data_IF_710171734492
#
_entry.id   IF_710171734492
#
_cell.length_a   1.000
_cell.length_b   1.000
_cell.length_c   1.000
_cell.angle_alpha   90.00
_cell.angle_beta   90.00
_cell.angle_gamma   90.00
#
_symmetry.space_group_name_H-M   'P 1'
#
loop_
_entity.id
_entity.type
_entity.pdbx_description
1 polymer ?
#
# COMPACT_ATOMS: atom_id res chain seq x y z
N UNK A 1 14.04 12.84 -14.26
CA UNK A 1 12.59 12.95 -13.41
C UNK A 1 13.51 13.33 -12.05
N UNK A 2 12.88 13.99 -11.16
CA UNK A 2 13.41 14.38 -9.09
C UNK A 2 12.94 13.26 -8.81
N UNK A 3 14.01 12.81 -7.95
CA UNK A 3 13.66 11.47 -7.33
C UNK A 3 12.35 11.22 -6.20
N UNK A 4 11.64 12.40 -6.00
CA UNK A 4 10.18 12.83 -5.26
C UNK A 4 9.23 12.47 -6.16
N UNK A 5 9.48 12.64 -7.55
CA UNK A 5 8.36 12.55 -9.09
C UNK A 5 8.11 10.93 -8.59
N UNK A 6 9.76 9.82 -8.80
CA UNK A 6 9.70 8.48 -8.99
C UNK A 6 8.97 7.68 -7.55
N UNK A 7 9.19 8.73 -6.57
CA UNK A 7 8.63 8.02 -5.07
C UNK A 7 7.04 8.21 -5.23
N UNK A 8 6.89 9.29 -5.19
CA UNK A 8 4.95 9.60 -5.11
C UNK A 8 4.49 8.66 -6.41
N UNK A 9 4.74 8.65 -7.32
CA UNK A 9 4.07 7.57 -8.66
C UNK A 9 4.71 6.16 -8.06
N UNK A 10 5.25 5.96 -7.57
CA UNK A 10 5.46 4.51 -6.93
C UNK A 10 4.30 4.43 -6.32
N UNK A 11 4.35 4.89 -4.82
CA UNK A 11 3.13 4.89 -3.96
C UNK A 11 1.78 4.79 -4.21
N UNK A 12 1.31 6.00 -5.55
CA UNK A 12 0.20 6.06 -6.32
C UNK A 12 -0.41 4.47 -6.86
N UNK A 13 1.24 3.86 -7.66
CA UNK A 13 0.69 2.88 -7.94
C UNK A 13 0.69 1.68 -7.08
N UNK A 14 1.64 1.49 -6.03
CA UNK A 14 1.30 0.35 -5.14
C UNK A 14 -0.14 0.61 -4.34
N UNK A 15 -0.70 2.19 -4.38
CA UNK A 15 -1.85 2.22 -3.37
C UNK A 15 -2.73 1.84 -4.38
N UNK A 16 -3.17 2.46 -5.89
CA UNK A 16 -4.25 1.68 -6.78
C UNK A 16 -4.15 0.34 -6.50
N UNK A 17 -2.49 -0.12 -6.80
CA UNK A 17 -2.75 -1.68 -7.07
C UNK A 17 -3.62 -2.67 -6.06
N UNK A 18 -3.34 -1.99 -4.77
CA UNK A 18 -4.03 -2.33 -3.27
C UNK A 18 -5.35 -2.42 -3.15
N UNK A 19 -6.05 -1.16 -3.37
CA UNK A 19 -7.39 -0.58 -3.77
C UNK A 19 -7.78 -1.68 -4.36
N UNK A 20 -7.82 -1.49 -5.80
CA UNK A 20 -8.18 -2.27 -7.14
C UNK A 20 -8.57 -3.83 -6.45
N UNK A 21 -7.48 -4.39 -5.79
CA UNK A 21 -7.33 -6.02 -5.26
C UNK A 21 -8.34 -6.07 -4.05
N UNK A 22 -8.20 -5.18 -2.80
CA UNK A 22 -9.29 -5.26 -2.12
C UNK A 22 -10.68 -4.57 -2.82
N UNK A 23 -11.23 -4.03 -3.72
CA UNK A 23 -12.22 -3.48 -4.58
C UNK A 23 -12.94 -5.24 -5.02
N UNK A 24 -11.78 -5.66 -5.88
CA UNK A 24 -12.22 -6.96 -6.39
C UNK A 24 -12.83 -8.11 -5.77
N UNK A 25 -12.09 -8.33 -4.15
CA UNK A 25 -12.46 -9.44 -3.46
C UNK A 25 -13.57 -8.82 -2.82
N UNK A 26 -13.93 -7.22 -2.26
CA UNK A 26 -15.00 -7.09 -2.01
C UNK A 26 -16.15 -7.19 -3.23
N UNK A 27 -16.33 -6.98 -4.62
CA UNK A 27 -17.32 -7.31 -5.72
C UNK A 27 -16.91 -8.74 -5.65
N UNK A 28 -16.58 -9.68 -5.40
CA UNK A 28 -16.85 -11.21 -5.93
C UNK A 28 -17.79 -11.28 -4.16
N UNK A 29 -17.42 -11.19 -3.32
CA UNK A 29 -17.75 -11.05 -1.71
C UNK A 29 -19.63 -10.68 -1.59
N UNK A 30 -19.16 -9.39 -2.52
CA UNK A 30 -20.74 -9.20 -2.64
C UNK A 30 -21.75 -9.28 -3.92
N UNK A 31 -21.27 -10.27 -4.77
CA UNK A 31 -21.42 -10.47 -5.61
C UNK A 31 -22.71 -11.94 -5.45
N UNK A 32 -22.04 -12.99 -4.20
CA UNK A 32 -21.98 -13.89 -4.03
C UNK A 32 -22.45 -14.06 -2.95
N UNK A 33 -22.86 -12.66 -1.59
CA UNK A 33 -24.18 -12.44 -1.08
C UNK A 33 -25.16 -12.14 -1.57
N UNK A 34 -25.49 -11.18 -2.78
CA UNK A 34 -26.27 -10.73 -3.33
C UNK A 34 -27.31 -12.09 -4.26
N UNK A 35 -26.64 -12.97 -4.91
CA UNK A 35 -27.22 -14.31 -5.46
C UNK A 35 -27.51 -15.21 -4.20
N UNK A 36 -27.39 -15.51 -2.95
CA UNK A 36 -27.36 -16.39 -1.84
C UNK A 36 -28.58 -15.45 -1.11
N UNK A 37 -29.15 -14.15 -1.27
CA UNK A 37 -29.83 -13.58 -0.70
C UNK A 37 -30.90 -13.58 -1.63
N UNK A 38 -31.07 -13.28 -2.90
CA UNK A 38 -32.32 -13.56 -3.94
C UNK A 38 -32.35 -14.99 -3.93
N UNK A 39 -31.71 -16.08 -3.25
CA UNK A 39 -32.15 -17.45 -3.87
C UNK A 39 -33.15 -17.84 -2.33
N UNK A 40 -32.65 -16.70 -1.34
CA UNK A 40 -33.61 -16.83 0.02
C UNK A 40 -35.05 -16.47 0.01
N UNK A 41 -35.18 -15.63 -1.67
CA UNK A 41 -36.15 -14.34 -1.98
C UNK A 41 -36.84 -15.55 -2.07
N UNK A 42 -36.19 -16.06 -3.54
CA UNK A 42 -36.99 -17.01 -4.06
C UNK A 42 -37.82 -18.62 -3.40
N UNK A 43 -36.86 -18.40 -2.60
CA UNK A 43 -37.11 -19.81 -1.59
C UNK A 43 -38.31 -19.22 -0.81
N UNK A 44 -38.73 -18.15 -0.04
CA UNK A 44 -39.62 -17.93 0.73
C UNK A 44 -40.87 -17.23 -0.11
N UNK A 45 -40.69 -16.78 -1.42
CA UNK A 45 -41.90 -16.86 -2.60
C UNK A 45 -42.25 -17.96 -2.61
N UNK A 46 -42.10 -19.16 -2.91
CA UNK A 46 -42.22 -20.50 -3.36
C UNK A 46 -42.65 -21.02 -2.53
N UNK A 47 -42.62 -20.32 -1.12
CA UNK A 47 -43.40 -21.35 0.46
C UNK A 47 -44.82 -20.25 0.40
N UNK A 48 -44.64 -19.12 0.40
CA UNK A 48 -45.93 -18.31 0.68
C UNK A 48 -46.80 -18.49 -0.71
N UNK A 49 -46.13 -18.80 -2.23
CA UNK A 49 -47.27 -19.67 -3.29
C UNK A 49 -47.48 -20.60 -2.82
N UNK A 50 -46.96 -21.81 -1.68
CA UNK A 50 -47.69 -22.70 -1.74
C UNK A 50 -48.52 -22.43 -0.65
N UNK A 51 -48.43 -21.82 0.45
CA UNK A 51 -49.81 -21.48 1.80
C UNK A 51 -50.66 -21.06 0.75
N UNK A 52 -50.37 -19.93 0.25
CA UNK A 52 -52.02 -19.14 -0.62
C UNK A 52 -52.22 -20.29 -1.17
N UNK A 53 -52.03 -20.84 -2.28
CA UNK A 53 -52.90 -21.88 -2.99
C UNK A 53 -53.42 -23.05 -2.06
N UNK A 54 -52.99 -23.51 -1.23
CA UNK A 54 -53.31 -25.02 -0.02
C UNK A 54 -53.68 -25.01 0.99
N UNK A 55 -53.36 -22.99 1.52
CA UNK A 55 -53.90 -23.56 3.05
C UNK A 55 -54.51 -21.59 3.04
N UNK A 56 -55.46 -21.65 2.78
CA UNK A 56 -56.12 -20.46 1.92
C UNK A 56 -56.76 -19.77 3.12
N UNK A 57 -57.20 -20.80 3.70
CA UNK A 57 -58.16 -20.64 5.78
C UNK A 57 -57.33 -20.53 6.71
N UNK A 58 -55.81 -20.78 6.61
CA UNK A 58 -55.00 -20.00 7.75
C UNK A 58 -54.46 -18.49 7.56
N UNK A 59 -54.62 -17.79 6.13
CA UNK A 59 -53.83 -17.18 5.59
C UNK A 59 -54.43 -15.63 6.05
N UNK A 60 -53.96 -14.64 6.45
CA UNK A 60 -54.53 -13.14 6.56
C UNK A 60 -54.02 -12.41 5.31
N UNK A 61 -55.74 -12.00 4.55
CA UNK A 61 -55.29 -12.02 3.08
C UNK A 61 -54.57 -10.63 3.25
N UNK A 62 -54.69 -9.69 4.54
CA UNK A 62 -54.24 -8.22 4.26
C UNK A 62 -52.66 -8.43 4.44
N UNK A 63 -51.90 -9.27 5.60
CA UNK A 63 -50.57 -9.52 5.38
C UNK A 63 -50.02 -10.24 4.30
N UNK A 64 -50.92 -11.42 3.74
CA UNK A 64 -50.15 -11.90 2.21
C UNK A 64 -50.30 -10.64 1.18
N UNK A 65 -51.13 -10.10 0.99
CA UNK A 65 -51.12 -8.94 0.24
C UNK A 65 -50.05 -8.47 0.20
N UNK A 66 -49.10 -7.97 1.53
CA UNK A 66 -48.23 -6.78 1.62
C UNK A 66 -47.37 -7.68 1.62
N UNK A 67 -47.46 -9.03 2.04
CA UNK A 67 -45.34 -9.87 1.85
C UNK A 67 -45.79 -10.23 0.23
N UNK A 68 -46.54 -10.46 -0.64
CA UNK A 68 -46.89 -10.61 -2.19
C UNK A 68 -45.93 -8.83 -2.77
N UNK A 69 -46.39 -7.95 -2.36
CA UNK A 69 -45.94 -6.73 -2.72
C UNK A 69 -44.78 -6.51 -2.73
N UNK A 70 -43.72 -6.80 -1.65
CA UNK A 70 -42.58 -7.17 -1.53
C UNK A 70 -41.79 -8.03 -2.05
N UNK A 71 -42.52 -8.83 -2.51
CA UNK A 71 -42.00 -10.07 -3.46
C UNK A 71 -41.88 -9.59 -5.00
N UNK A 72 -43.51 -9.09 -5.56
CA UNK A 72 -43.50 -8.45 -6.55
C UNK A 72 -42.26 -7.75 -7.17
N UNK A 73 -41.76 -6.55 -6.32
CA UNK A 73 -40.86 -5.64 -6.35
C UNK A 73 -39.93 -6.37 -6.58
N UNK A 74 -39.11 -7.04 -5.75
CA UNK A 74 -37.99 -7.64 -5.52
C UNK A 74 -37.77 -8.43 -6.78
N UNK A 75 -38.60 -9.45 -6.64
CA UNK A 75 -38.62 -10.78 -8.15
C UNK A 75 -39.32 -10.25 -9.35
N UNK A 76 -39.29 -9.28 -9.83
CA UNK A 76 -39.96 -8.83 -11.29
C UNK A 76 -39.83 -10.13 -12.42
N UNK A 77 -40.97 -10.27 -12.77
CA UNK A 77 -41.59 -10.96 -13.40
C UNK A 77 -41.29 -12.63 -13.03
N UNK A 78 -41.32 -12.78 -11.85
CA UNK A 78 -40.89 -14.27 -11.24
C UNK A 78 -42.28 -14.98 -11.67
N UNK A 79 -41.61 -16.26 -12.60
CA UNK A 79 -42.56 -17.19 -13.23
C UNK A 79 -43.06 -18.73 -12.09
N UNK A 80 -43.98 -18.99 -12.02
CA UNK A 80 -44.60 -19.56 -11.17
C UNK A 80 -45.49 -20.49 -11.45
N UNK A 81 -44.90 -22.06 -10.84
CA UNK A 81 -45.17 -23.27 -11.87
C UNK A 81 -45.39 -24.27 -10.25
N UNK A 82 -46.93 -24.61 -10.37
CA UNK A 82 -47.40 -25.29 -9.27
C UNK A 82 -47.58 -26.83 -10.00
N UNK A 83 -46.73 -27.38 -8.98
CA UNK A 83 -47.18 -28.93 -9.69
C UNK A 83 -48.25 -29.74 -8.64
N UNK A 84 -48.72 -30.96 -9.14
CA UNK A 84 -49.57 -31.71 -8.04
C UNK A 84 -49.17 -32.91 -8.31
N UNK A 85 -48.05 -33.70 -7.42
CA UNK A 85 -47.31 -35.11 -7.68
C UNK A 85 -48.63 -36.26 -8.28
N UNK A 86 -49.46 -36.52 -8.04
CA UNK A 86 -50.35 -37.07 -8.69
C UNK A 86 -50.67 -37.34 -9.76
N UNK A 87 -50.11 -35.91 -10.78
CA UNK A 87 -49.71 -36.05 -12.13
C UNK A 87 -48.06 -36.34 -12.35
N UNK A 88 -47.93 -37.48 -12.30
CA UNK A 88 -46.59 -37.81 -12.28
C UNK A 88 -46.23 -37.51 -13.86
N UNK A 89 -46.41 -37.86 -14.66
CA UNK A 89 -45.84 -37.80 -16.14
C UNK A 89 -45.32 -36.09 -16.44
N UNK A 90 -46.63 -35.19 -15.80
CA UNK A 90 -46.27 -33.76 -16.37
C UNK A 90 -45.15 -33.03 -15.25
N UNK A 91 -45.40 -33.53 -13.50
CA UNK A 91 -43.92 -33.63 -13.08
C UNK A 91 -42.65 -33.89 -13.51
N UNK A 92 -42.29 -34.97 -13.31
CA UNK A 92 -41.34 -35.84 -14.48
C UNK A 92 -40.65 -35.27 -15.51
N UNK A 93 -41.72 -34.26 -16.18
CA UNK A 93 -41.17 -33.68 -17.12
C UNK A 93 -40.95 -32.33 -17.14
N UNK A 94 -41.53 -31.65 -16.35
CA UNK A 94 -41.49 -30.52 -16.18
C UNK A 94 -39.73 -30.18 -14.88
N UNK A 95 -39.79 -31.21 -14.06
CA UNK A 95 -38.58 -31.62 -13.29
C UNK A 95 -37.18 -31.75 -13.83
N UNK A 96 -37.08 -32.57 -14.82
CA UNK A 96 -36.46 -32.87 -15.70
C UNK A 96 -35.68 -31.57 -16.46
N UNK A 97 -36.69 -30.75 -16.56
CA UNK A 97 -36.59 -29.52 -17.68
C UNK A 97 -35.69 -28.92 -16.85
N UNK A 98 -35.81 -28.71 -15.76
CA UNK A 98 -35.58 -27.30 -14.21
C UNK A 98 -34.36 -28.02 -13.92
N UNK A 99 -34.50 -29.03 -12.86
CA UNK A 99 -33.83 -29.58 -12.08
C UNK A 99 -32.53 -30.53 -13.14
N UNK A 100 -31.52 -30.29 -12.08
CA UNK A 100 -30.24 -31.87 -12.18
C UNK A 100 -30.82 -33.55 -11.23
N UNK A 101 -30.82 -34.66 -11.91
CA UNK A 101 -30.92 -35.67 -11.04
C UNK A 101 -31.05 -35.57 -10.00
N UNK A 102 -29.41 -35.02 -9.38
CA UNK A 102 -29.16 -34.59 -8.07
C UNK A 102 -30.15 -33.72 -7.51
N UNK A 103 -30.72 -32.71 -7.79
CA UNK A 103 -31.00 -32.05 -7.34
C UNK A 103 -33.27 -32.28 -6.77
N UNK A 104 -33.19 -33.11 -8.18
CA UNK A 104 -34.33 -34.00 -7.81
C UNK A 104 -34.70 -34.72 -6.86
N UNK A 105 -33.17 -35.46 -6.47
CA UNK A 105 -33.14 -36.41 -5.79
C UNK A 105 -33.48 -35.60 -4.24
N UNK A 106 -32.52 -35.03 -4.05
CA UNK A 106 -32.31 -33.95 -2.61
C UNK A 106 -33.77 -33.31 -2.35
N UNK A 107 -34.34 -33.15 -3.44
CA UNK A 107 -35.80 -32.43 -2.87
C UNK A 107 -36.99 -33.36 -2.86
N UNK A 108 -36.92 -34.57 -3.76
CA UNK A 108 -38.05 -35.93 -2.73
C UNK A 108 -37.48 -36.69 -2.13
N UNK A 109 -36.27 -36.61 -1.41
CA UNK A 109 -35.86 -37.33 -0.73
C UNK A 109 -36.47 -37.17 0.88
N UNK A 110 -36.46 -36.30 1.21
CA UNK A 110 -36.82 -35.54 2.59
C UNK A 110 -38.50 -35.81 1.83
N UNK A 111 -39.10 -36.47 3.54
CA UNK A 111 -39.85 -36.35 3.71
C UNK A 111 -40.79 -34.99 4.19
N UNK A 112 -39.64 -33.90 4.46
CA UNK A 112 -40.28 -32.57 5.34
C UNK A 112 -40.09 -31.81 3.97
N UNK A 113 -40.69 -30.62 4.19
CA UNK A 113 -40.76 -29.61 3.53
C UNK A 113 -38.83 -29.40 3.25
N UNK A 114 -38.85 -28.98 1.67
CA UNK A 114 -37.56 -29.36 1.47
C UNK A 114 -37.44 -28.07 0.07
N UNK A 115 -35.95 -27.64 0.08
CA UNK A 115 -35.96 -26.43 -1.22
C UNK A 115 -35.15 -26.87 -1.81
N UNK A 116 -34.81 -26.62 -3.05
CA UNK A 116 -33.74 -26.47 -3.63
C UNK A 116 -33.45 -25.55 -4.86
N UNK A 117 -32.29 -24.65 -4.63
CA UNK A 117 -31.86 -23.94 -5.65
C UNK A 117 -31.15 -23.90 -7.04
N UNK A 118 -31.83 -23.24 -7.87
CA UNK A 118 -30.84 -24.36 -9.36
C UNK A 118 -30.70 -22.95 -10.51
N UNK A 119 -30.51 -22.78 -11.28
CA UNK A 119 -30.04 -22.04 -12.47
C UNK A 119 -30.75 -22.84 -13.56
N UNK A 120 -31.46 -21.98 -13.99
CA UNK A 120 -31.73 -22.45 -15.74
C UNK A 120 -31.84 -21.21 -16.84
N UNK A 121 -30.99 -21.63 -17.62
CA UNK A 121 -30.47 -20.56 -18.60
C UNK A 121 -30.21 -18.79 -18.05
N UNK A 122 -30.56 -17.86 -17.99
CA UNK A 122 -29.96 -16.80 -16.98
C UNK A 122 -30.98 -16.49 -15.94
N UNK A 123 -31.88 -17.04 -15.11
CA UNK A 123 -32.82 -17.42 -14.38
C UNK A 123 -31.80 -17.73 -12.56
N UNK A 124 -32.38 -17.15 -12.23
CA UNK A 124 -32.07 -17.94 -10.72
C UNK A 124 -33.43 -18.54 -10.18
N UNK A 125 -33.72 -19.95 -10.05
CA UNK A 125 -34.60 -20.52 -9.48
C UNK A 125 -34.96 -21.28 -8.49
N UNK A 126 -35.86 -21.30 -7.70
CA UNK A 126 -36.02 -22.18 -6.11
C UNK A 126 -37.19 -23.07 -6.48
N UNK A 127 -37.26 -24.18 -6.21
CA UNK A 127 -37.97 -25.82 -6.01
C UNK A 127 -38.56 -25.79 -4.72
N UNK A 128 -39.50 -25.94 -4.10
CA UNK A 128 -40.15 -26.12 -2.82
C UNK A 128 -41.08 -27.79 -2.77
N UNK A 129 -40.48 -28.49 -2.09
CA UNK A 129 -41.38 -29.73 -1.48
C UNK A 129 -42.07 -29.41 -0.92
N UNK A 130 -43.65 -29.31 -1.03
CA UNK A 130 -44.78 -28.93 -0.39
C UNK A 130 -45.89 -29.89 0.39
N UNK A 131 -45.70 -31.15 1.42
CA UNK A 131 -46.46 -31.72 1.90
C UNK A 131 -47.28 -31.00 2.71
N UNK A 132 -48.61 -31.46 2.22
CA UNK A 132 -49.80 -31.18 3.13
C UNK A 132 -50.91 -32.40 3.62
N UNK A 133 -52.04 -32.36 4.00
CA UNK A 133 -52.77 -33.27 4.00
C UNK A 133 -54.08 -33.15 3.22
N UNK A 134 -53.87 -32.94 2.12
CA UNK A 134 -54.77 -32.75 0.69
C UNK A 134 -53.44 -33.06 -0.35
N UNK A 135 -52.42 -33.61 -0.16
CA UNK A 135 -51.41 -34.02 -1.11
C UNK A 135 -49.58 -33.47 -1.23
N UNK A 136 -48.99 -34.13 -1.95
CA UNK A 136 -47.87 -33.53 -2.37
C UNK A 136 -48.01 -32.79 -3.43
N UNK A 137 -47.20 -31.60 -2.61
CA UNK A 137 -46.80 -30.35 -3.67
C UNK A 137 -45.56 -30.15 -4.61
N UNK A 138 -45.66 -29.61 -5.30
CA UNK A 138 -43.91 -29.05 -5.76
C UNK A 138 -44.24 -27.54 -6.37
N UNK A 139 -43.73 -26.49 -6.12
CA UNK A 139 -43.75 -25.13 -6.16
C UNK A 139 -42.23 -24.62 -6.93
N UNK A 140 -42.43 -23.88 -8.21
CA UNK A 140 -41.22 -24.07 -8.69
C UNK A 140 -41.01 -22.37 -8.86
N UNK A 141 -40.20 -21.32 -8.61
CA UNK A 141 -40.04 -19.90 -8.32
C UNK A 141 -38.71 -19.95 -9.25
N UNK A 142 -39.03 -18.99 -10.69
CA UNK A 142 -37.78 -18.78 -11.42
C UNK A 142 -38.14 -16.89 -11.95
N UNK A 143 -37.13 -16.23 -11.75
CA UNK A 143 -36.65 -15.13 -12.04
C UNK A 143 -35.48 -14.42 -12.19
N UNK A 144 -35.26 -13.60 -12.72
CA UNK A 144 -34.15 -12.65 -13.26
C UNK A 144 -33.73 -11.50 -12.51
N UNK A 145 -32.11 -12.09 -11.70
CA UNK A 145 -31.53 -11.55 -10.83
C UNK A 145 -31.41 -9.78 -11.16
N UNK A 146 -32.50 -9.20 -11.63
CA UNK A 146 -32.39 -7.84 -12.50
C UNK A 146 -31.94 -6.63 -11.31
N UNK A 147 -32.38 -6.98 -10.02
CA UNK A 147 -32.09 -6.10 -8.71
C UNK A 147 -30.73 -6.14 -7.92
N UNK A 148 -30.23 -7.49 -8.47
CA UNK A 148 -28.45 -7.98 -7.82
C UNK A 148 -27.97 -7.26 -9.02
N UNK A 149 -28.07 -7.50 -10.02
CA UNK A 149 -27.44 -6.93 -11.09
C UNK A 149 -26.99 -5.43 -11.24
N UNK A 150 -28.44 -4.66 -10.88
CA UNK A 150 -28.74 -2.90 -10.57
C UNK A 150 -27.79 -2.70 -9.42
N UNK A 151 -27.38 -3.54 -8.13
CA UNK A 151 -26.87 -3.01 -7.10
C UNK A 151 -25.72 -3.67 -7.69
N UNK A 152 -25.16 -4.53 -8.23
CA UNK A 152 -23.96 -4.47 -8.31
C UNK A 152 -23.13 -3.78 -9.74
N UNK A 153 -24.07 -2.91 -10.23
CA UNK A 153 -23.35 -1.71 -11.44
C UNK A 153 -23.31 -0.88 -10.32
N UNK A 154 -23.93 -0.45 -9.86
CA UNK A 154 -23.83 1.36 -8.75
C UNK A 154 -22.87 0.33 -7.78
N UNK A 155 -22.27 -0.31 -7.34
CA UNK A 155 -21.36 -0.44 -6.49
C UNK A 155 -19.57 -0.92 -7.39
N UNK A 156 -19.82 -0.76 -8.41
CA UNK A 156 -18.67 -0.75 -9.29
C UNK A 156 -18.53 0.48 -9.39
N UNK A 157 -19.56 1.23 -10.10
CA UNK A 157 -19.36 2.74 -10.27
C UNK A 157 -19.15 3.43 -9.17
N UNK A 158 -19.42 3.48 -8.05
CA UNK A 158 -18.95 3.66 -6.74
C UNK A 158 -17.77 3.70 -6.66
N UNK A 159 -17.18 1.83 -6.31
CA UNK A 159 -15.99 1.86 -6.62
C UNK A 159 -14.92 2.52 -7.34
N UNK A 160 -15.39 2.97 -8.42
CA UNK A 160 -14.47 3.47 -9.47
C UNK A 160 -14.06 5.06 -8.94
N UNK A 161 -15.38 5.28 -8.97
CA UNK A 161 -15.43 6.47 -8.20
C UNK A 161 -14.06 7.05 -7.29
N UNK A 162 -14.09 5.55 -6.02
CA UNK A 162 -13.46 5.80 -4.88
C UNK A 162 -11.91 5.59 -5.24
N UNK A 163 -11.63 4.65 -6.29
CA UNK A 163 -10.26 4.75 -6.50
C UNK A 163 -9.81 5.84 -7.29
N UNK A 164 -10.68 6.22 -8.13
CA UNK A 164 -9.78 7.80 -8.44
C UNK A 164 -9.43 8.72 -7.82
N UNK A 165 -10.63 9.06 -6.38
CA UNK A 165 -10.23 10.31 -5.87
C UNK A 165 -9.29 9.47 -4.60
N UNK A 166 -8.98 8.40 -4.58
CA UNK A 166 -7.80 7.70 -3.42
C UNK A 166 -6.82 8.12 -4.28
N UNK A 167 -6.87 7.75 -5.25
CA UNK A 167 -5.38 8.32 -6.46
C UNK A 167 -5.01 9.33 -6.57
N UNK A 168 -6.04 10.56 -6.84
CA UNK A 168 -5.67 12.07 -6.93
C UNK A 168 -5.00 12.38 -5.45
N UNK A 169 -6.03 11.86 -4.07
CA UNK A 169 -5.34 12.28 -2.97
C UNK A 169 -4.07 11.92 -2.78
N UNK A 170 -3.47 10.71 -3.35
CA UNK A 170 -2.50 10.24 -2.60
C UNK A 170 -1.12 10.71 -3.65
N UNK A 171 -1.60 11.21 -4.97
CA UNK A 171 -0.70 11.85 -5.81
C UNK A 171 -0.62 13.23 -5.48
N UNK A 172 -1.53 13.77 -4.88
CA UNK A 172 -1.66 15.14 -4.01
C UNK A 172 -0.03 14.81 -2.77
N UNK A 173 -1.13 13.99 -1.67
CA UNK A 173 0.01 14.09 -0.81
C UNK A 173 1.23 13.35 -0.85
N UNK A 174 1.84 12.64 -2.43
CA UNK A 174 3.13 12.16 -2.31
C UNK A 174 3.91 13.65 -3.04
N UNK A 175 3.14 14.37 -3.41
CA UNK A 175 3.70 15.59 -3.77
C UNK A 175 4.08 17.00 -2.66
N UNK A 176 3.46 16.61 -1.94
CA UNK A 176 3.03 17.79 -0.71
C UNK A 176 4.87 16.92 0.11
N UNK A 177 4.41 15.68 0.47
CA UNK A 177 5.88 15.00 1.00
C UNK A 177 7.18 15.03 0.75
N UNK A 178 7.14 14.93 -0.94
CA UNK A 178 8.41 14.96 -1.58
C UNK A 178 8.96 16.65 -1.80
N UNK A 179 8.16 17.73 -1.38
CA UNK A 179 8.54 19.21 -1.47
C UNK A 179 9.13 18.99 0.03
N UNK A 180 8.30 18.78 0.92
CA UNK A 180 8.90 19.06 2.63
C UNK A 180 9.93 18.54 2.90
N UNK A 181 10.31 16.89 2.52
CA UNK A 181 11.31 16.15 3.21
C UNK A 181 12.59 16.26 1.75
N UNK A 182 12.21 15.95 0.69
CA UNK A 182 13.63 15.67 -0.40
C UNK A 182 14.12 16.93 -0.58
N UNK A 183 13.83 17.97 -0.69
CA UNK A 183 14.41 18.94 -1.06
C UNK A 183 15.20 19.89 0.56
N UNK A 184 14.75 19.79 1.48
CA UNK A 184 15.49 20.26 2.59
C UNK A 184 16.89 19.61 2.27
N UNK A 185 16.98 18.05 1.99
CA UNK A 185 17.74 17.01 2.26
C UNK A 185 18.60 17.35 0.30
N UNK A 186 18.28 17.49 -0.07
CA UNK A 186 18.89 18.15 -0.89
C UNK A 186 20.14 19.45 -1.04
N UNK A 187 19.19 19.88 -0.30
CA UNK A 187 20.37 21.08 -0.03
C UNK A 187 20.94 20.85 1.19
N UNK A 188 20.97 20.33 1.94
CA UNK A 188 22.12 19.96 3.21
C UNK A 188 23.25 19.07 2.16
N UNK A 189 22.62 18.28 1.28
CA UNK A 189 23.56 17.09 -0.24
C UNK A 189 24.70 18.50 -0.39
N UNK A 190 24.14 19.77 -1.34
CA UNK A 190 24.59 20.54 -1.70
C UNK A 190 25.84 21.40 -0.99
N UNK A 191 25.08 22.40 0.34
CA UNK A 191 25.98 22.81 1.42
C UNK A 191 27.06 21.49 1.88
N UNK A 192 27.50 20.51 1.86
CA UNK A 192 27.96 19.67 2.44
C UNK A 192 28.99 19.26 1.30
N UNK A 193 28.80 19.61 -0.57
CA UNK A 193 29.78 19.43 -1.56
C UNK A 193 30.41 20.61 -1.67
N UNK A 194 30.51 21.67 -0.67
CA UNK A 194 31.01 22.66 -1.28
C UNK A 194 32.38 22.97 -0.02
N UNK A 195 31.85 21.95 0.73
CA UNK A 195 32.77 21.81 2.10
C UNK A 195 34.28 21.53 1.46
N UNK A 196 35.18 21.98 1.75
CA UNK A 196 36.17 21.72 1.26
C UNK A 196 37.94 21.63 2.13
N UNK A 197 38.81 21.62 2.15
CA UNK A 197 39.66 21.28 2.98
C UNK A 197 39.88 23.09 3.57
N UNK A 198 39.90 23.82 2.78
CA UNK A 198 39.98 25.59 2.60
C UNK A 198 38.65 26.08 3.41
N UNK A 199 37.41 25.29 3.53
CA UNK A 199 36.65 25.84 4.18
C UNK A 199 35.34 25.19 5.08
N UNK A 200 36.71 24.27 6.35
CA UNK A 200 36.11 23.13 6.95
C UNK A 200 35.62 24.49 7.70
N UNK A 201 35.23 25.54 7.93
CA UNK A 201 34.55 26.64 9.31
C UNK A 201 33.50 26.93 9.00
N UNK A 202 32.59 26.42 7.86
CA UNK A 202 31.39 26.32 7.47
C UNK A 202 30.65 24.89 8.18
N UNK A 203 29.67 25.97 8.50
CA UNK A 203 28.27 25.30 8.96
C UNK A 203 27.21 24.57 7.75
N UNK A 204 26.89 23.61 7.95
CA UNK A 204 25.45 23.41 7.71
C UNK A 204 24.44 24.15 8.22
N UNK A 205 23.08 24.96 7.12
CA UNK A 205 21.76 25.15 8.34
C UNK A 205 21.18 24.37 8.47
N UNK A 206 20.65 24.34 9.43
CA UNK A 206 19.20 23.68 10.21
C UNK A 206 18.26 24.17 9.65
N UNK A 207 16.77 23.79 9.65
CA UNK A 207 15.77 23.53 9.08
C UNK A 207 14.63 24.18 9.60
N UNK A 208 15.31 25.07 10.91
CA UNK A 208 14.23 24.79 12.21
C UNK A 208 13.28 24.48 12.81
N UNK A 209 12.64 23.03 11.94
CA UNK A 209 12.05 22.31 11.57
C UNK A 209 11.88 21.57 13.90
N UNK A 210 13.40 21.49 14.05
CA UNK A 210 13.13 20.65 15.12
C UNK A 210 13.15 19.17 14.98
N UNK A 211 13.46 18.47 13.71
CA UNK A 211 12.83 17.18 12.87
C UNK A 211 14.26 15.77 13.15
N UNK A 212 14.08 14.99 12.76
CA UNK A 212 15.37 14.25 12.38
C UNK A 212 16.12 15.02 11.47
N UNK A 213 16.10 15.66 10.50
CA UNK A 213 16.76 15.75 9.75
C UNK A 213 17.36 17.15 10.21
N UNK A 214 16.98 17.91 11.20
CA UNK A 214 17.96 19.29 12.09
C UNK A 214 19.15 18.38 13.05
N UNK A 215 18.40 17.21 13.62
CA UNK A 215 19.25 16.42 14.54
C UNK A 215 20.36 15.69 13.21
N UNK A 216 20.16 15.33 12.05
CA UNK A 216 21.39 14.86 11.48
C UNK A 216 22.29 16.16 11.29
N UNK A 217 21.65 17.29 10.61
CA UNK A 217 22.75 18.70 10.64
C UNK A 217 23.26 18.80 11.75
N UNK A 218 22.88 18.87 12.97
CA UNK A 218 23.74 19.01 14.24
C UNK A 218 25.11 18.25 14.09
N UNK A 219 24.51 16.48 14.18
CA UNK A 219 25.30 15.71 14.18
C UNK A 219 27.09 15.84 12.88
N UNK A 220 26.37 15.96 11.68
CA UNK A 220 27.00 16.31 10.83
C UNK A 220 28.12 17.58 11.06
N UNK A 221 27.45 18.67 11.64
CA UNK A 221 28.26 19.70 12.33
C UNK A 221 29.32 19.62 13.07
N UNK A 222 28.65 18.47 14.36
CA UNK A 222 29.87 18.25 15.43
C UNK A 222 31.23 17.67 14.46
N UNK A 223 30.74 16.42 13.68
CA UNK A 223 31.77 15.50 12.62
C UNK A 223 32.42 17.03 11.95
N UNK A 224 32.29 18.02 11.34
CA UNK A 224 33.08 18.94 10.94
C UNK A 224 33.68 19.83 11.45
N UNK A 225 33.25 19.95 12.83
CA UNK A 225 34.25 20.33 14.10
C UNK A 225 35.10 19.39 14.41
N UNK A 226 35.26 18.35 14.66
CA UNK A 226 36.48 17.40 15.19
C UNK A 226 37.20 17.54 13.81
N UNK A 227 36.78 17.43 12.45
CA UNK A 227 37.81 17.55 11.45
C UNK A 227 38.31 18.91 10.96
N UNK A 228 37.94 19.92 11.33
CA UNK A 228 38.41 21.37 11.43
C UNK A 228 39.51 21.43 12.81
N UNK A 229 39.37 21.05 13.50
CA UNK A 229 40.21 21.12 15.19
C UNK A 229 41.58 20.36 14.39
N UNK A 230 41.37 19.15 13.85
CA UNK A 230 41.99 17.77 13.53
C UNK A 230 43.60 18.71 12.22
N UNK A 231 42.39 19.73 11.53
CA UNK A 231 43.35 19.76 10.25
C UNK A 231 44.15 21.04 10.42
N UNK A 232 43.34 22.21 11.66
CA UNK A 232 44.15 23.25 12.46
C UNK A 232 45.22 22.61 13.38
N UNK A 233 45.59 21.57 13.96
CA UNK A 233 46.30 21.08 14.57
C UNK A 233 47.85 20.16 13.66
N UNK A 234 46.86 19.65 12.85
CA UNK A 234 47.88 19.25 11.61
C UNK A 234 48.61 20.80 10.86
N UNK A 235 48.46 21.57 10.27
CA UNK A 235 48.97 22.88 9.60
C UNK A 235 49.26 23.57 10.63
N UNK A 236 49.22 23.22 11.97
CA UNK A 236 50.58 24.13 13.20
C UNK A 236 51.15 23.29 13.43
N UNK A 237 50.95 21.86 13.35
CA UNK A 237 52.30 20.91 13.43
C UNK A 237 53.43 21.19 12.13
N UNK A 238 52.70 21.38 10.88
CA UNK A 238 53.94 20.87 9.85
C UNK A 238 54.41 23.22 9.81
N UNK A 239 53.13 24.03 10.29
CA UNK A 239 54.65 25.17 10.38
C UNK A 239 55.72 25.00 11.33
N UNK A 240 55.25 24.85 12.62
CA UNK A 240 55.93 24.58 13.53
C UNK A 240 57.62 24.09 13.23
N UNK A 241 56.98 23.05 13.19
CA UNK A 241 57.71 21.37 12.32
C UNK A 241 59.15 22.31 11.15
N UNK A 242 58.41 22.95 9.95
CA UNK A 242 59.02 23.63 9.25
C UNK A 242 59.90 25.24 10.00
N UNK A 243 59.73 25.46 10.49
CA UNK A 243 60.25 26.45 11.48
C UNK A 243 61.18 26.18 12.22
N UNK A 244 60.98 25.09 12.86
CA UNK A 244 61.83 24.64 13.84
C UNK A 244 62.99 23.75 12.79
N UNK A 245 63.27 22.90 11.91
CA UNK A 245 63.57 22.79 10.66
C UNK A 245 64.72 23.71 10.31
N UNK A 246 64.26 25.04 9.86
CA UNK A 246 64.57 25.76 8.86
C UNK A 246 66.03 26.46 10.29
N UNK A 247 65.44 27.02 10.91
CA UNK A 247 66.52 27.45 12.41
C UNK A 247 67.98 27.01 11.94
N UNK A 248 68.07 25.69 12.41
CA UNK A 248 69.38 25.13 12.23
C UNK A 248 69.58 24.80 10.68
N UNK A 249 69.13 24.67 9.46
CA UNK A 249 69.53 24.69 8.47
C UNK A 249 70.00 25.77 8.40
N UNK A 250 69.49 27.28 8.52
CA UNK A 250 69.80 28.46 8.33
C UNK A 250 71.63 28.67 8.91
N UNK A 251 71.19 28.43 10.20
CA UNK A 251 72.30 28.37 11.14
C UNK A 251 74.10 27.56 10.25
N UNK A 252 73.61 26.20 10.09
CA UNK A 252 74.89 25.95 9.60
C UNK A 252 74.73 26.29 8.22
N UNK A 253 74.41 26.83 7.47
CA UNK A 253 74.54 27.35 5.60
C UNK A 253 75.60 28.81 6.39
N UNK A 254 74.77 29.67 7.58
CA UNK A 254 75.49 31.06 7.87
C UNK A 254 76.70 30.38 8.43
N UNK A 255 76.90 29.31 9.05
CA UNK A 255 78.54 28.94 9.58
C UNK A 255 79.50 28.42 7.89
N UNK A 256 79.11 28.15 7.68
CA UNK A 256 79.61 27.47 6.11
C UNK A 256 79.90 28.82 5.22
N UNK A 257 79.11 29.59 4.94
CA UNK A 257 79.30 30.94 3.96
C UNK A 257 80.48 31.79 4.74
N UNK A 258 80.47 32.29 5.78
CA UNK A 258 81.31 33.03 6.97
C UNK A 258 82.51 31.92 6.87
N UNK A 259 82.68 30.19 7.00
CA UNK A 259 83.88 29.76 7.08
C UNK A 259 84.81 29.88 5.58
N UNK A 260 83.75 30.41 4.58
CA UNK A 260 84.51 30.21 2.93
C UNK A 260 84.73 31.56 2.53
N UNK A 261 84.13 32.86 3.59
CA UNK A 261 84.46 34.35 3.10
C UNK A 261 86.18 34.54 2.90
N UNK A 262 86.82 34.18 3.60
CA UNK A 262 88.27 34.48 4.25
C UNK A 262 89.01 32.89 4.71
N UNK A 263 90.14 32.99 4.28
CA UNK A 263 91.37 31.87 5.05
C UNK A 263 91.33 32.27 6.52
N UNK A 264 91.16 31.33 7.16
CA UNK A 264 91.02 31.20 8.79
C UNK A 264 92.26 30.07 8.88
N UNK A 265 92.56 30.64 10.70
CA UNK A 265 92.97 29.70 11.20
C UNK A 265 92.39 28.27 11.38
N UNK A 266 93.28 27.10 11.25
CA UNK A 266 93.03 25.89 11.64
C UNK A 266 92.20 25.25 12.74
N UNK A 267 92.33 26.17 14.01
CA UNK A 267 91.60 26.19 14.86
C UNK A 267 90.06 26.67 14.67
N UNK A 268 90.02 28.15 13.89
CA UNK A 268 88.52 28.41 13.50
C UNK A 268 88.05 27.99 12.44
N UNK A 269 88.62 26.89 12.04
CA UNK A 269 88.14 26.01 11.12
C UNK A 269 87.62 24.79 11.88
N UNK A 270 87.83 24.35 12.94
CA UNK A 270 87.77 23.16 13.42
C UNK A 270 86.58 23.59 14.29
N UNK A 271 86.45 24.98 15.16
CA UNK A 271 85.33 25.33 16.17
C UNK A 271 83.86 25.82 15.44
N UNK A 272 84.23 26.12 13.90
CA UNK A 272 82.86 26.07 12.71
C UNK A 272 82.42 24.70 12.98
N UNK A 273 83.17 23.76 12.69
CA UNK A 273 82.96 22.29 12.36
C UNK A 273 82.24 21.71 13.13
N UNK A 274 82.56 22.19 14.59
CA UNK A 274 81.88 21.72 15.96
C UNK A 274 80.69 22.60 16.06
N UNK A 275 80.30 23.74 15.83
CA UNK A 275 78.85 24.29 15.70
C UNK A 275 78.06 23.47 14.29
N UNK A 276 78.37 23.78 13.37
CA UNK A 276 77.89 22.73 12.40
C UNK A 276 77.58 21.81 12.87
N UNK A 277 78.44 20.54 13.22
CA UNK A 277 78.19 19.50 13.75
C UNK A 277 76.64 19.02 14.80
N UNK A 278 77.00 20.35 15.77
CA UNK A 278 76.20 20.53 16.88
C UNK A 278 74.82 20.63 16.24
N UNK A 279 74.35 21.61 15.62
CA UNK A 279 73.28 22.29 14.78
C UNK A 279 72.54 20.57 14.19
N UNK A 280 73.37 20.30 13.20
CA UNK A 280 73.55 18.98 12.75
C UNK A 280 72.45 17.75 13.62
N UNK A 281 73.45 17.66 14.60
CA UNK A 281 72.92 16.78 16.11
C UNK A 281 71.58 17.34 16.79
N UNK A 282 70.98 18.43 16.33
CA UNK A 282 69.57 18.72 16.69
C UNK A 282 68.52 18.51 16.12
N UNK A 283 68.70 18.59 14.21
CA UNK A 283 67.98 18.09 13.55
C UNK A 283 67.85 16.15 13.39
N UNK A 284 69.05 15.48 13.98
CA UNK A 284 68.19 14.17 13.80
C UNK A 284 67.86 13.21 15.44
#
# INVERSE_FOLDING_TARGET
MKIGRKIALFYTLVTVLTTMAVIGVFYLFSSRYIDGLYRSYLREKAFLTAQKHWERDEVDEQSYQTIQRKYDELLPEAKEILLDMDSDAVVRDTLNKYLSASQQKQLLESKEMSSVSFVYQDMLGAALYYPDNEGNFIVIIMSHNSYGVKIQEHLLLLSAFLVLCSSVLIFFIGQLYSTRILIPLQHVLLQLKQIRGNSLNRRLKTTGNKDELDHLIETLNSMLDRIDTAFRAEKSFVSHASHELNNPITAIQGECEISLLKERSTDEYIEALRRIAGESKRLS
#
